data_IF_584639860421
#
_entry.id   IF_584639860421
#
_cell.length_a   1.000
_cell.length_b   1.000
_cell.length_c   1.000
_cell.angle_alpha   90.00
_cell.angle_beta   90.00
_cell.angle_gamma   90.00
#
_symmetry.space_group_name_H-M   'P 1'
#
loop_
_entity.id
_entity.type
_entity.pdbx_description
1 polymer ?
#
# COMPACT_ATOMS: atom_id res chain seq x y z
N UNK A 1 -62.12 23.88 -15.53
CA UNK A 1 -61.17 23.08 -15.96
C UNK A 1 -60.29 22.90 -16.39
N UNK A 2 -60.05 24.19 -16.93
CA UNK A 2 -58.38 24.87 -17.80
C UNK A 2 -57.93 25.19 -16.73
N UNK A 3 -57.97 25.99 -15.83
CA UNK A 3 -56.90 26.20 -14.53
C UNK A 3 -56.52 25.17 -13.60
N UNK A 4 -57.38 24.14 -13.83
CA UNK A 4 -56.82 22.71 -12.59
C UNK A 4 -55.42 21.95 -13.61
N UNK A 5 -55.98 21.66 -14.81
CA UNK A 5 -55.12 21.22 -16.14
C UNK A 5 -53.16 21.61 -16.11
N UNK A 6 -53.36 23.13 -15.75
CA UNK A 6 -51.86 23.76 -16.09
C UNK A 6 -51.73 23.65 -14.46
N UNK A 7 -52.45 23.92 -13.29
CA UNK A 7 -51.52 23.35 -12.02
C UNK A 7 -51.12 22.23 -12.12
N UNK A 8 -51.76 20.88 -11.80
CA UNK A 8 -51.22 19.55 -11.98
C UNK A 8 -50.04 19.34 -13.27
N UNK A 9 -50.02 19.94 -14.69
CA UNK A 9 -48.54 19.86 -15.39
C UNK A 9 -47.42 20.39 -14.83
N UNK A 10 -47.59 21.60 -14.09
CA UNK A 10 -46.93 22.31 -13.45
C UNK A 10 -46.17 21.51 -12.21
N UNK A 11 -46.96 20.85 -11.43
CA UNK A 11 -46.49 19.79 -10.17
C UNK A 11 -45.67 18.81 -10.62
N UNK A 12 -46.00 18.37 -11.63
CA UNK A 12 -45.72 16.97 -12.36
C UNK A 12 -44.03 17.20 -13.18
N UNK A 13 -44.11 18.42 -13.79
CA UNK A 13 -42.64 18.94 -14.20
C UNK A 13 -41.57 19.46 -12.90
N UNK A 14 -42.24 20.33 -11.91
CA UNK A 14 -41.71 19.49 -10.38
C UNK A 14 -40.83 18.60 -9.97
N UNK A 15 -42.15 17.35 -9.91
CA UNK A 15 -41.59 16.10 -9.80
C UNK A 15 -40.84 15.58 -10.14
N UNK A 16 -40.35 16.04 -11.37
CA UNK A 16 -39.56 15.10 -12.67
C UNK A 16 -38.23 15.86 -12.45
N UNK A 17 -38.38 17.35 -12.19
CA UNK A 17 -36.75 17.73 -12.01
C UNK A 17 -36.64 17.56 -10.79
N UNK A 18 -36.97 17.48 -9.88
CA UNK A 18 -36.76 16.66 -8.67
C UNK A 18 -35.82 15.20 -8.39
N UNK A 19 -36.95 13.92 -9.02
CA UNK A 19 -36.24 13.10 -9.32
C UNK A 19 -34.97 13.05 -9.87
N UNK A 20 -35.22 14.14 -11.47
CA UNK A 20 -33.61 13.88 -12.09
C UNK A 20 -32.55 14.57 -11.20
N UNK A 21 -32.70 15.39 -10.56
CA UNK A 21 -31.75 16.30 -9.84
C UNK A 21 -31.31 14.93 -8.42
N UNK A 22 -31.96 13.94 -7.94
CA UNK A 22 -31.47 13.47 -7.17
C UNK A 22 -31.39 12.05 -8.09
N UNK A 23 -31.54 11.66 -8.95
CA UNK A 23 -30.58 10.93 -9.95
C UNK A 23 -29.39 11.17 -10.28
N UNK A 24 -29.13 12.46 -10.45
CA UNK A 24 -28.13 13.01 -11.09
C UNK A 24 -27.12 13.11 -9.80
N UNK A 25 -27.22 13.00 -8.33
CA UNK A 25 -26.87 13.05 -7.03
C UNK A 25 -25.85 11.58 -6.84
N UNK A 26 -27.41 10.99 -7.14
CA UNK A 26 -26.95 9.76 -6.74
C UNK A 26 -25.68 9.33 -7.62
N UNK A 27 -25.67 9.88 -9.30
CA UNK A 27 -24.58 9.08 -9.96
C UNK A 27 -23.22 9.67 -9.37
N UNK A 28 -23.30 10.79 -9.18
CA UNK A 28 -21.65 11.11 -8.36
C UNK A 28 -20.89 10.26 -7.29
N UNK A 29 -22.09 9.60 -6.86
CA UNK A 29 -21.31 8.89 -5.75
C UNK A 29 -20.90 7.38 -5.91
N UNK A 30 -20.97 6.69 -7.37
CA UNK A 30 -20.86 5.52 -8.41
C UNK A 30 -19.37 5.91 -8.66
N UNK A 31 -18.40 7.37 -8.77
CA UNK A 31 -17.51 7.50 -8.82
C UNK A 31 -16.53 7.57 -8.05
N UNK A 32 -16.42 6.27 -7.12
CA UNK A 32 -15.52 5.62 -6.06
C UNK A 32 -14.23 5.36 -6.54
N UNK A 33 -12.92 6.32 -6.20
CA UNK A 33 -11.72 5.90 -6.62
C UNK A 33 -11.33 5.02 -6.60
N UNK A 34 -11.61 3.49 -7.35
CA UNK A 34 -10.55 2.29 -7.14
C UNK A 34 -9.49 2.57 -6.80
N UNK A 35 -9.05 2.01 -6.00
CA UNK A 35 -7.44 2.31 -5.53
C UNK A 35 -7.34 0.82 -6.05
N UNK A 36 -6.62 0.50 -7.38
CA UNK A 36 -6.10 -0.50 -7.37
C UNK A 36 -4.76 -0.40 -7.00
N UNK A 37 -4.62 -1.50 -6.30
CA UNK A 37 -3.54 -1.86 -5.60
C UNK A 37 -2.44 -2.19 -6.52
N UNK A 38 -1.06 -1.79 -6.54
CA UNK A 38 0.01 -1.77 -7.50
C UNK A 38 0.27 -2.96 -7.40
N UNK A 39 0.13 -4.01 -6.75
CA UNK A 39 0.78 -4.96 -6.74
C UNK A 39 -0.10 -6.22 -7.60
N UNK A 40 -1.40 -5.81 -7.84
CA UNK A 40 -2.37 -6.91 -8.01
C UNK A 40 -2.98 -6.78 -9.43
N UNK A 41 -1.99 -7.81 -10.60
CA UNK A 41 -2.48 -8.30 -11.87
C UNK A 41 -1.01 -7.64 -12.58
N UNK A 42 -0.21 -7.26 -12.28
CA UNK A 42 1.27 -6.85 -13.47
C UNK A 42 1.33 -8.51 -14.06
N UNK A 43 1.44 -8.79 -15.26
CA UNK A 43 1.86 -9.70 -15.33
C UNK A 43 3.56 -9.13 -15.93
N UNK A 44 4.41 -9.68 -14.74
CA UNK A 44 5.71 -9.62 -14.61
C UNK A 44 6.27 -10.15 -15.49
N UNK A 45 7.20 -10.45 -16.45
CA UNK A 45 7.99 -11.41 -17.15
C UNK A 45 9.28 -11.88 -16.28
N UNK A 46 9.73 -11.97 -14.99
CA UNK A 46 10.19 -11.88 -13.79
C UNK A 46 9.61 -12.65 -12.83
N UNK A 47 10.24 -13.84 -12.05
CA UNK A 47 9.92 -14.49 -10.82
C UNK A 47 10.91 -14.13 -10.10
N UNK A 48 10.46 -13.48 -8.64
CA UNK A 48 11.65 -13.42 -7.40
C UNK A 48 11.27 -14.98 -6.61
N UNK A 49 12.38 -14.98 -6.21
CA UNK A 49 12.64 -16.33 -5.57
C UNK A 49 13.44 -16.20 -3.98
N UNK A 50 12.96 -15.62 -3.21
CA UNK A 50 13.55 -16.05 -2.18
C UNK A 50 14.68 -17.00 -1.30
N UNK A 51 16.02 -16.80 -1.51
CA UNK A 51 17.25 -17.72 -1.26
C UNK A 51 17.44 -17.36 0.51
N UNK A 52 17.74 -16.29 1.10
CA UNK A 52 17.34 -16.58 2.36
C UNK A 52 16.52 -14.89 2.87
N UNK A 53 16.45 -15.36 3.99
CA UNK A 53 15.60 -14.13 4.83
C UNK A 53 16.17 -14.33 6.25
N UNK A 54 16.94 -12.83 6.77
CA UNK A 54 17.35 -12.39 8.56
C UNK A 54 16.74 -11.26 8.44
N UNK A 55 16.87 -11.02 10.33
CA UNK A 55 16.48 -9.69 10.79
C UNK A 55 14.81 -10.31 11.43
N UNK A 56 14.49 -9.25 11.23
CA UNK A 56 12.81 -9.15 12.00
C UNK A 56 11.69 -10.48 11.23
N UNK A 57 11.25 -11.14 11.94
CA UNK A 57 10.45 -12.22 11.07
C UNK A 57 9.05 -11.68 11.07
N UNK A 58 8.42 -10.79 11.58
CA UNK A 58 6.93 -10.25 11.43
C UNK A 58 7.62 -9.49 9.91
N UNK A 59 7.95 -8.72 10.26
CA UNK A 59 8.53 -7.87 8.89
C UNK A 59 8.88 -8.64 7.36
N UNK A 60 9.82 -9.74 7.70
CA UNK A 60 10.15 -10.63 6.50
C UNK A 60 8.47 -11.42 6.27
N UNK A 61 8.13 -12.17 7.13
CA UNK A 61 6.86 -12.60 6.57
C UNK A 61 5.98 -12.28 5.93
N UNK A 62 5.75 -10.55 6.06
CA UNK A 62 4.70 -9.62 5.02
C UNK A 62 5.77 -9.42 3.96
N UNK A 63 7.13 -9.22 3.88
CA UNK A 63 7.49 -8.85 2.67
C UNK A 63 7.55 -10.40 1.52
N UNK A 64 7.41 -11.38 2.23
CA UNK A 64 7.35 -12.86 1.38
C UNK A 64 6.12 -12.93 0.82
N UNK A 65 5.16 -12.90 2.07
CA UNK A 65 3.93 -13.44 1.55
C UNK A 65 3.12 -11.99 0.42
N UNK A 66 3.65 -11.14 0.08
CA UNK A 66 3.74 -10.03 -0.61
C UNK A 66 4.25 -10.27 -2.03
N UNK A 67 5.52 -10.60 -1.67
CA UNK A 67 6.60 -11.34 -3.16
C UNK A 67 6.05 -12.83 -3.76
N UNK A 68 5.49 -13.77 -3.18
CA UNK A 68 4.79 -14.70 -3.64
C UNK A 68 3.91 -14.50 -4.68
N UNK A 69 2.74 -13.54 -4.28
CA UNK A 69 1.47 -13.59 -5.39
C UNK A 69 2.14 -12.93 -6.87
N UNK A 70 3.65 -12.93 -7.17
CA UNK A 70 3.82 -12.20 -8.30
C UNK A 70 4.23 -13.43 -8.91
N UNK A 71 3.48 -14.01 -10.41
CA UNK A 71 3.70 -14.74 -11.60
C UNK A 71 4.41 -14.11 -12.11
N UNK A 72 5.58 -14.69 -12.66
CA UNK A 72 6.59 -14.74 -14.15
C UNK A 72 6.86 -15.99 -14.45
N UNK A 73 7.36 -15.74 -15.46
CA UNK A 73 7.99 -17.23 -16.35
C UNK A 73 8.95 -17.15 -17.23
N UNK A 74 9.61 -15.66 -17.51
CA UNK A 74 10.81 -15.75 -18.00
C UNK A 74 12.20 -15.40 -17.67
N UNK A 75 12.14 -14.91 -16.45
CA UNK A 75 13.77 -15.01 -15.74
C UNK A 75 13.59 -14.46 -14.01
N UNK A 76 14.47 -15.65 -13.75
CA UNK A 76 14.58 -16.02 -12.03
C UNK A 76 15.30 -15.29 -11.35
N UNK A 77 15.32 -14.11 -10.30
CA UNK A 77 16.19 -13.37 -9.70
C UNK A 77 16.00 -13.99 -8.30
N UNK A 78 17.07 -14.56 -7.54
CA UNK A 78 17.20 -15.17 -6.27
C UNK A 78 17.61 -13.63 -5.88
N UNK A 79 16.78 -13.40 -4.43
CA UNK A 79 16.73 -12.74 -3.43
C UNK A 79 17.51 -12.90 -2.23
N UNK A 80 18.62 -12.53 -1.56
CA UNK A 80 18.19 -12.42 -0.05
C UNK A 80 18.29 -11.44 0.89
N UNK A 81 17.15 -11.34 1.60
CA UNK A 81 16.56 -10.30 2.53
C UNK A 81 17.35 -10.08 4.09
N UNK A 82 17.25 -8.90 4.46
CA UNK A 82 17.80 -8.32 5.66
C UNK A 82 17.05 -7.35 6.11
N UNK A 83 16.18 -7.47 7.18
CA UNK A 83 15.50 -6.40 7.70
C UNK A 83 15.54 -5.78 8.77
N UNK A 84 15.78 -5.02 9.40
CA UNK A 84 15.58 -4.05 11.10
C UNK A 84 14.37 -3.27 11.59
N UNK A 85 13.51 -4.23 12.07
CA UNK A 85 12.57 -2.58 12.89
C UNK A 85 13.42 -1.92 13.81
N UNK A 86 13.08 -0.62 14.36
CA UNK A 86 13.46 0.32 15.03
C UNK A 86 11.89 1.16 15.45
N UNK A 87 12.04 1.15 16.85
CA UNK A 87 10.78 2.07 17.34
C UNK A 87 11.50 3.63 18.04
N UNK A 88 11.68 4.61 17.19
CA UNK A 88 11.91 5.82 18.01
C UNK A 88 10.81 6.88 18.60
N UNK A 89 11.69 7.11 19.68
CA UNK A 89 10.46 8.51 20.29
C UNK A 89 10.90 9.82 19.96
N UNK A 90 9.76 10.72 19.04
CA UNK A 90 10.29 11.68 18.36
C UNK A 90 10.28 12.29 19.30
N UNK A 91 8.79 12.86 19.95
CA UNK A 91 8.23 14.11 21.18
C UNK A 91 7.88 13.10 22.27
N UNK A 92 7.88 13.70 23.57
CA UNK A 92 7.45 13.62 24.94
C UNK A 92 6.44 14.94 25.28
N UNK A 93 5.28 14.41 26.04
CA UNK A 93 4.53 15.52 26.62
C UNK A 93 5.25 16.19 27.70
N UNK A 94 3.92 17.30 28.09
CA UNK A 94 5.00 18.16 29.46
C UNK A 94 5.45 17.12 30.76
N UNK A 95 4.91 15.86 30.49
CA UNK A 95 5.52 15.12 32.11
C UNK A 95 6.38 14.10 31.64
N UNK A 96 7.05 14.19 30.39
CA UNK A 96 7.90 12.71 29.74
C UNK A 96 7.55 12.00 29.56
N UNK A 97 6.50 11.34 29.35
CA UNK A 97 5.67 10.32 28.28
C UNK A 97 5.66 10.37 27.05
N UNK A 98 6.17 9.57 26.04
CA UNK A 98 6.29 9.73 24.48
C UNK A 98 4.60 9.94 23.97
N UNK A 99 4.94 10.76 23.34
CA UNK A 99 3.51 11.49 23.04
C UNK A 99 3.28 11.13 21.05
N UNK A 100 4.35 11.40 20.40
CA UNK A 100 5.06 10.93 19.21
C UNK A 100 5.73 9.77 18.93
N UNK A 101 6.00 8.70 18.32
CA UNK A 101 6.75 7.65 18.00
C UNK A 101 6.91 7.65 16.66
N UNK A 102 8.48 7.17 16.08
CA UNK A 102 8.40 6.68 14.70
C UNK A 102 8.85 5.21 14.39
N UNK A 103 7.60 4.48 13.86
CA UNK A 103 8.18 3.22 12.92
C UNK A 103 9.48 3.14 11.84
N UNK A 104 10.48 2.52 11.91
CA UNK A 104 11.26 2.87 11.14
C UNK A 104 11.52 1.11 10.71
N UNK A 105 11.88 1.20 9.56
CA UNK A 105 12.09 -0.55 8.66
C UNK A 105 13.31 -0.17 7.28
N UNK A 106 14.54 -1.00 8.34
CA UNK A 106 15.54 -0.95 6.98
C UNK A 106 15.36 -2.26 6.54
N UNK A 107 15.54 -1.85 5.09
CA UNK A 107 15.60 -3.66 4.65
C UNK A 107 16.81 -3.00 3.68
N UNK A 108 17.63 -4.59 3.70
CA UNK A 108 19.04 -4.83 2.98
C UNK A 108 18.58 -5.74 2.09
N UNK A 109 18.72 -5.68 0.59
CA UNK A 109 18.17 -6.73 -0.06
C UNK A 109 19.47 -6.72 -1.87
N UNK A 110 19.81 -8.16 -1.93
CA UNK A 110 21.03 -8.18 -2.98
C UNK A 110 20.18 -9.45 -4.08
N UNK A 111 19.60 -8.72 -5.27
CA UNK A 111 19.64 -10.00 -6.45
C UNK A 111 20.79 -10.45 -6.64
N UNK A 112 20.61 -11.82 -7.41
CA UNK A 112 21.57 -12.41 -8.13
C UNK A 112 20.89 -13.42 -8.93
N UNK A 113 21.87 -13.91 -9.99
CA UNK A 113 21.31 -15.07 -11.24
C UNK A 113 22.65 -15.82 -11.31
N UNK A 114 22.55 -16.73 -11.26
CA UNK A 114 23.30 -17.55 -12.22
C UNK A 114 24.93 -17.54 -11.03
N UNK A 115 24.65 -17.06 -9.58
CA UNK A 115 25.78 -17.04 -9.05
C UNK A 115 26.26 -15.68 -8.98
N UNK A 116 26.04 -14.63 -9.90
CA UNK A 116 26.53 -13.27 -10.06
C UNK A 116 25.37 -12.45 -9.27
N UNK A 117 25.96 -11.06 -8.37
CA UNK A 117 25.06 -10.43 -7.98
C UNK A 117 25.42 -8.95 -8.64
N UNK A 118 23.66 -9.11 -8.97
CA UNK A 118 23.56 -7.91 -9.99
C UNK A 118 22.76 -6.85 -9.29
N UNK A 119 22.61 -6.69 -8.04
CA UNK A 119 21.96 -5.67 -7.57
C UNK A 119 22.34 -5.86 -5.93
N UNK A 120 22.83 -5.17 -5.10
CA UNK A 120 23.03 -4.80 -3.48
C UNK A 120 22.76 -3.63 -3.34
N UNK A 121 21.62 -3.46 -2.56
CA UNK A 121 20.87 -2.05 -2.14
C UNK A 121 20.10 -2.34 -0.89
N UNK A 122 20.12 -0.94 0.21
CA UNK A 122 19.71 -0.59 1.35
C UNK A 122 18.51 0.33 1.07
N UNK A 123 17.58 -0.14 1.47
CA UNK A 123 16.73 0.95 1.54
C UNK A 123 16.43 1.21 3.29
N UNK A 124 15.59 2.50 3.36
CA UNK A 124 14.54 2.57 4.63
C UNK A 124 13.55 3.37 4.54
N UNK A 125 12.30 2.49 5.26
CA UNK A 125 11.02 3.29 5.32
C UNK A 125 10.51 3.70 6.73
N UNK A 126 10.02 4.98 6.80
CA UNK A 126 9.57 5.78 8.29
C UNK A 126 8.49 5.90 8.08
N UNK A 127 7.45 6.31 9.38
CA UNK A 127 6.88 6.71 9.82
C UNK A 127 6.25 7.08 10.98
N UNK A 128 5.64 8.23 11.29
CA UNK A 128 5.32 9.04 12.36
C UNK A 128 3.84 8.06 12.82
N UNK A 129 3.57 8.26 14.70
CA UNK A 129 2.07 8.20 14.73
C UNK A 129 2.09 8.40 15.81
N UNK A 130 0.83 9.03 16.35
CA UNK A 130 0.40 9.18 17.91
C UNK A 130 0.35 7.96 18.96
N UNK A 131 1.52 8.08 19.96
CA UNK A 131 1.23 6.80 20.84
C UNK A 131 -0.19 7.42 21.95
N UNK A 132 -1.14 6.85 21.57
CA UNK A 132 -2.38 6.50 22.35
C UNK A 132 -2.79 5.70 23.18
N UNK A 133 -2.92 6.20 24.13
CA UNK A 133 -3.76 4.91 25.69
C UNK A 133 -4.12 4.00 25.39
N UNK A 134 -4.97 4.14 24.76
CA UNK A 134 -5.48 2.70 24.27
C UNK A 134 -4.72 1.61 23.43
N UNK A 135 -4.25 0.69 23.98
CA UNK A 135 -2.78 -0.32 23.75
C UNK A 135 -3.30 -0.99 22.29
N UNK A 136 -4.72 -1.55 22.50
CA UNK A 136 -5.18 -2.73 21.21
C UNK A 136 -5.40 -1.54 20.26
N UNK A 137 -5.69 -0.42 20.22
CA UNK A 137 -5.94 0.62 19.01
C UNK A 137 -4.34 0.85 18.44
N UNK A 138 -3.64 1.14 19.53
CA UNK A 138 -1.95 1.39 19.39
C UNK A 138 -1.66 0.20 18.61
N UNK A 139 -1.87 -0.81 19.02
CA UNK A 139 -1.03 -1.89 18.50
C UNK A 139 -1.87 -2.29 16.81
N UNK A 140 -2.71 -2.28 16.49
CA UNK A 140 -3.72 -1.98 15.41
C UNK A 140 -2.85 -1.23 14.32
N UNK A 141 -3.22 0.22 15.27
CA UNK A 141 -2.51 1.36 14.04
C UNK A 141 -1.08 0.90 13.89
N UNK A 142 -0.41 0.32 14.66
CA UNK A 142 1.14 0.18 14.51
C UNK A 142 1.12 -1.01 13.40
N UNK A 143 0.38 -2.32 13.40
CA UNK A 143 0.19 -3.55 12.15
C UNK A 143 -0.42 -2.81 10.72
N UNK A 144 -1.32 -1.85 10.79
CA UNK A 144 -1.60 -0.99 9.57
C UNK A 144 -0.43 -0.38 8.82
N UNK A 145 0.74 0.36 9.76
CA UNK A 145 1.25 0.60 9.29
C UNK A 145 2.64 0.12 8.71
N UNK A 146 2.94 -0.75 9.67
CA UNK A 146 4.01 -1.72 9.41
C UNK A 146 3.63 -2.36 7.84
N UNK A 147 2.25 -2.45 7.04
CA UNK A 147 1.89 -3.38 6.45
C UNK A 147 2.08 -1.99 5.23
N UNK A 148 1.85 -0.85 5.15
CA UNK A 148 2.06 0.09 4.01
C UNK A 148 3.41 0.51 4.17
N UNK A 149 4.58 0.70 5.09
CA UNK A 149 5.74 0.65 5.13
C UNK A 149 6.09 -0.81 4.13
N UNK A 150 5.51 -1.70 4.62
CA UNK A 150 6.25 -2.35 3.69
C UNK A 150 6.19 -2.95 2.36
N UNK A 151 4.84 -2.49 2.01
CA UNK A 151 4.14 -2.43 0.69
C UNK A 151 5.24 -1.16 0.13
N UNK A 152 5.44 -0.37 0.35
CA UNK A 152 6.36 0.49 -0.34
C UNK A 152 7.78 -0.37 -0.40
N UNK A 153 7.90 -0.89 0.36
CA UNK A 153 9.87 -1.83 0.39
C UNK A 153 9.70 -2.92 -0.57
N UNK A 154 7.92 -3.27 -0.78
CA UNK A 154 8.57 -4.32 -1.84
C UNK A 154 8.42 -3.81 -3.17
N UNK A 155 7.28 -2.62 -3.42
CA UNK A 155 7.41 -1.89 -4.54
C UNK A 155 9.10 -1.23 -5.23
N UNK A 156 9.56 -1.36 -3.98
CA UNK A 156 11.32 -1.03 -4.49
C UNK A 156 12.40 -1.91 -4.49
N UNK A 157 11.71 -3.53 -4.18
CA UNK A 157 12.50 -4.20 -4.48
C UNK A 157 11.89 -4.97 -6.19
N UNK A 158 10.47 -4.94 -6.56
CA UNK A 158 10.08 -5.33 -7.65
C UNK A 158 10.19 -4.11 -8.90
N UNK A 159 10.52 -2.82 -8.51
CA UNK A 159 11.06 -1.75 -8.94
C UNK A 159 12.87 -2.09 -9.77
N UNK A 160 13.19 -2.57 -9.06
CA UNK A 160 14.85 -3.20 -8.89
C UNK A 160 14.60 -4.23 -10.09
N UNK A 161 14.06 -5.23 -9.76
CA UNK A 161 14.25 -6.51 -10.11
C UNK A 161 13.45 -5.98 -12.06
N UNK A 162 12.63 -4.99 -12.13
CA UNK A 162 12.00 -4.80 -13.31
C UNK A 162 12.87 -3.97 -13.88
N UNK A 163 14.10 -2.67 -13.39
CA UNK A 163 14.82 -2.45 -14.04
C UNK A 163 16.07 -3.42 -14.73
N UNK A 164 16.58 -4.16 -13.78
CA UNK A 164 17.11 -5.31 -14.45
C UNK A 164 16.70 -5.82 -15.97
N UNK A 165 15.50 -5.90 -15.81
CA UNK A 165 14.83 -6.68 -17.10
C UNK A 165 15.04 -5.78 -18.55
N UNK A 166 15.34 -4.57 -17.88
CA UNK A 166 15.38 -3.69 -19.13
C UNK A 166 17.19 -3.69 -19.30
N UNK A 167 17.82 -3.86 -18.29
CA UNK A 167 19.12 -2.92 -18.53
C UNK A 167 19.81 -4.11 -19.57
N UNK A 168 19.54 -5.06 -19.59
CA UNK A 168 19.73 -6.38 -20.29
C UNK A 168 19.24 -6.44 -22.34
N UNK A 169 18.38 -5.47 -22.74
CA UNK A 169 17.40 -5.80 -23.77
C UNK A 169 17.86 -4.44 -24.76
#
# INVERSE_FOLDING_TARGET
>A
NFCKKQIDEYINMRKNAFNLIYLSIVLLFFNGCGFKPILIGSDYNFLIQIDSMTGDSQINSKIENKLKVLNGTKRLFKVDLSSKETKNILSKDSKGDPKILELVIDLNYKFSENGKILVNRSITQRSSYNNISDKFELSKSEDILKDNLVENLVSDIINSATNLMIDDN
#
